data_IF_244976754222
#
_entry.id   IF_244976754222
#
_cell.length_a   1.000
_cell.length_b   1.000
_cell.length_c   1.000
_cell.angle_alpha   90.00
_cell.angle_beta   90.00
_cell.angle_gamma   90.00
#
_symmetry.space_group_name_H-M   'P 1'
#
loop_
_entity.id
_entity.type
_entity.pdbx_description
1 polymer ?
#
# COMPACT_ATOMS: atom_id res chain seq x y z
N UNK A 1 8.98 -11.46 5.77
CA UNK A 1 9.26 -10.09 6.09
C UNK A 1 10.60 -9.78 5.34
N UNK A 2 10.07 -8.73 4.07
CA UNK A 2 11.68 -8.33 3.45
C UNK A 2 12.67 -7.73 4.31
N UNK A 3 14.27 -7.61 3.89
CA UNK A 3 15.63 -7.02 4.06
C UNK A 3 15.61 -6.57 2.76
N UNK A 4 16.09 -5.09 3.46
CA UNK A 4 17.02 -4.69 1.77
C UNK A 4 18.76 -4.18 2.74
N UNK A 5 19.76 -4.36 2.29
CA UNK A 5 20.63 -3.87 3.14
C UNK A 5 20.99 -2.49 1.98
N UNK A 6 21.44 -1.55 2.82
CA UNK A 6 21.72 -0.21 2.24
C UNK A 6 23.49 -0.30 1.75
N UNK A 7 23.55 0.54 0.82
CA UNK A 7 25.10 0.72 1.05
C UNK A 7 25.89 1.49 1.62
N UNK A 8 25.66 2.11 2.47
CA UNK A 8 25.86 3.47 3.49
C UNK A 8 24.91 3.43 4.59
N UNK A 9 24.36 2.39 4.52
CA UNK A 9 23.22 3.11 5.92
C UNK A 9 22.96 1.72 6.55
N UNK A 10 21.58 1.85 7.52
CA UNK A 10 21.05 0.92 8.20
C UNK A 10 20.80 -0.33 7.15
N UNK A 11 20.41 -1.64 7.71
CA UNK A 11 19.47 -2.36 6.87
C UNK A 11 18.05 -2.10 7.01
N UNK A 12 17.49 -2.21 5.96
CA UNK A 12 15.97 -1.68 6.09
C UNK A 12 15.00 -3.08 6.28
N UNK A 13 13.97 -3.18 7.24
CA UNK A 13 13.37 -4.23 7.36
C UNK A 13 11.45 -3.82 7.00
N UNK A 14 10.88 -4.99 6.53
CA UNK A 14 9.32 -4.53 6.24
C UNK A 14 9.12 -3.90 4.66
N UNK A 15 8.10 -4.75 4.09
CA UNK A 15 7.51 -4.18 2.86
C UNK A 15 7.48 -2.65 2.62
N UNK A 16 6.44 -2.03 3.96
CA UNK A 16 6.19 -0.72 2.98
C UNK A 16 7.33 0.17 3.76
N UNK A 17 8.16 -0.16 4.62
CA UNK A 17 9.82 0.72 4.87
C UNK A 17 10.55 0.47 3.40
N UNK A 18 11.18 -0.48 3.06
CA UNK A 18 11.74 -0.60 1.85
C UNK A 18 11.19 0.18 0.77
N UNK A 19 9.97 -0.23 0.58
CA UNK A 19 8.97 0.12 -0.64
C UNK A 19 8.81 2.26 -0.34
N UNK A 20 9.40 2.48 0.88
CA UNK A 20 8.86 3.92 0.60
C UNK A 20 10.40 4.56 0.59
N UNK A 21 11.46 3.67 0.89
CA UNK A 21 12.94 4.18 0.32
C UNK A 21 13.25 3.63 -0.45
N UNK A 22 12.64 2.98 -1.51
CA UNK A 22 12.68 2.81 -2.75
C UNK A 22 11.85 4.01 -3.39
N UNK A 23 11.27 4.63 -3.48
CA UNK A 23 10.22 6.02 -3.21
C UNK A 23 11.42 7.09 -3.81
N UNK A 24 12.03 7.03 -1.90
CA UNK A 24 12.90 8.08 -2.08
C UNK A 24 14.03 8.04 -2.92
N UNK A 25 14.71 6.80 -3.06
CA UNK A 25 15.89 7.10 -3.91
C UNK A 25 15.31 7.28 -5.33
N UNK A 26 14.23 6.75 -5.90
CA UNK A 26 13.90 7.46 -7.46
C UNK A 26 13.06 8.79 -8.06
N UNK A 27 13.66 9.45 -6.53
CA UNK A 27 13.00 10.71 -6.53
C UNK A 27 11.69 11.20 -6.75
N UNK A 28 10.76 9.87 -6.20
CA UNK A 28 9.34 10.18 -6.46
C UNK A 28 8.84 10.29 -4.94
N UNK A 29 9.18 11.50 -4.51
CA UNK A 29 8.86 11.10 -2.85
C UNK A 29 7.18 11.71 -2.96
N UNK A 30 6.44 12.57 -3.68
CA UNK A 30 4.95 12.80 -4.10
C UNK A 30 4.15 11.38 -3.76
N UNK A 31 4.99 10.20 -4.40
CA UNK A 31 3.84 9.29 -4.44
C UNK A 31 4.15 9.21 -2.47
N UNK A 32 5.02 9.36 -1.90
CA UNK A 32 4.40 9.48 -0.21
C UNK A 32 2.97 9.60 0.40
N UNK A 33 2.76 10.49 -0.50
CA UNK A 33 2.07 12.22 -0.37
C UNK A 33 2.26 13.43 -0.03
N UNK A 34 1.89 14.74 -0.89
CA UNK A 34 2.01 15.96 -0.79
C UNK A 34 1.66 17.05 0.16
N UNK A 35 0.24 16.17 0.75
CA UNK A 35 -0.10 17.12 1.95
C UNK A 35 0.50 16.65 2.86
N UNK A 36 0.57 17.44 4.56
CA UNK A 36 0.54 16.05 5.61
C UNK A 36 -0.64 14.99 5.69
N UNK A 37 -1.90 15.70 5.22
CA UNK A 37 -3.14 14.79 5.55
C UNK A 37 -3.31 13.56 4.47
N UNK A 38 -2.75 14.05 3.56
CA UNK A 38 -2.31 12.69 1.91
C UNK A 38 -1.57 12.01 2.31
N UNK A 39 -0.30 12.41 3.23
CA UNK A 39 0.95 11.63 3.81
C UNK A 39 0.10 10.56 4.89
N UNK A 40 -0.42 11.07 5.77
CA UNK A 40 -1.38 10.26 6.74
C UNK A 40 -2.50 9.07 6.27
N UNK A 41 -2.89 9.31 4.92
CA UNK A 41 -4.11 8.73 4.37
C UNK A 41 -3.17 7.87 3.58
N UNK A 42 -2.11 7.75 2.82
CA UNK A 42 -0.98 6.56 2.29
C UNK A 42 -0.42 5.52 3.74
N UNK A 43 -0.27 6.34 4.94
CA UNK A 43 0.55 5.61 5.76
C UNK A 43 -0.85 4.80 6.18
N UNK A 44 -1.72 5.09 6.23
CA UNK A 44 -3.08 4.35 6.87
C UNK A 44 -3.06 3.09 6.31
N UNK A 45 -3.28 3.18 4.43
CA UNK A 45 -3.14 1.96 3.85
C UNK A 45 -2.36 1.12 3.40
N UNK A 46 -0.80 1.96 3.62
CA UNK A 46 0.28 0.93 3.90
C UNK A 46 0.52 0.19 5.01
N UNK A 47 -0.36 0.78 6.34
CA UNK A 47 -0.78 -0.39 7.33
C UNK A 47 -1.74 -1.57 7.25
N UNK A 48 -3.13 -0.94 6.39
CA UNK A 48 -3.93 -1.75 5.77
C UNK A 48 -3.43 -2.60 5.10
N UNK A 49 -2.88 -2.79 4.25
CA UNK A 49 -1.63 -3.65 3.13
C UNK A 49 -1.06 -4.44 3.90
N UNK A 50 -0.36 -4.39 4.70
CA UNK A 50 0.06 -5.23 5.43
C UNK A 50 -0.60 -6.12 6.48
N UNK A 51 -1.34 -5.49 7.11
CA UNK A 51 -2.19 -6.34 8.47
C UNK A 51 -3.43 -6.86 7.63
N UNK A 52 -4.44 -6.48 7.48
CA UNK A 52 -5.62 -6.79 6.60
C UNK A 52 -4.97 -7.88 5.56
N UNK A 53 -4.82 -7.05 4.44
CA UNK A 53 -4.49 -8.20 3.09
C UNK A 53 -3.72 -8.94 3.02
N UNK A 54 -2.34 -8.79 3.71
CA UNK A 54 -1.32 -9.85 3.62
C UNK A 54 -1.89 -10.88 4.75
N UNK A 55 -2.43 -10.28 5.70
CA UNK A 55 -2.89 -11.15 7.22
C UNK A 55 -3.81 -11.94 7.11
N UNK A 56 -4.97 -11.77 5.92
CA UNK A 56 -5.57 -12.92 5.42
C UNK A 56 -5.45 -14.53 4.94
N UNK A 57 -6.20 -15.44 6.00
CA UNK A 57 -5.69 -16.53 5.94
C UNK A 57 -7.22 -17.14 5.07
N UNK A 58 -7.90 -16.63 4.80
CA UNK A 58 -8.99 -17.61 4.64
C UNK A 58 -9.76 -16.44 3.17
N UNK A 59 -10.65 -17.11 2.80
CA UNK A 59 -11.58 -16.84 1.45
C UNK A 59 -12.98 -15.96 2.03
N UNK A 60 -13.28 -16.34 3.08
CA UNK A 60 -14.33 -15.12 3.80
C UNK A 60 -13.89 -13.84 4.14
N UNK A 61 -12.54 -13.56 4.30
CA UNK A 61 -12.39 -12.60 5.24
C UNK A 61 -11.69 -11.51 4.00
N UNK A 62 -11.75 -12.38 2.65
CA UNK A 62 -11.17 -11.09 1.65
C UNK A 62 -12.32 -10.60 0.84
N UNK A 63 -13.32 -11.26 1.07
CA UNK A 63 -14.61 -11.26 0.63
C UNK A 63 -15.50 -9.77 1.59
N UNK A 64 -14.66 -9.50 2.81
CA UNK A 64 -15.52 -8.42 3.70
C UNK A 64 -14.64 -7.10 3.43
N UNK A 65 -13.21 -8.04 3.08
CA UNK A 65 -11.70 -6.43 2.70
C UNK A 65 -12.68 -5.72 0.99
N UNK A 66 -12.94 -6.98 0.18
CA UNK A 66 -13.35 -6.61 -0.91
C UNK A 66 -14.44 -5.32 -1.40
N UNK A 67 -15.55 -5.96 -0.36
CA UNK A 67 -16.83 -5.09 -0.29
C UNK A 67 -16.28 -3.18 0.66
N UNK A 68 -15.40 -3.70 1.51
CA UNK A 68 -15.00 -1.96 2.08
C UNK A 68 -14.07 -1.39 1.37
N UNK A 69 -13.52 -2.14 1.44
CA UNK A 69 -12.76 -1.40 -0.49
C UNK A 69 -13.39 -0.67 -1.42
N UNK A 70 -14.29 -1.63 -2.20
CA UNK A 70 -15.93 -1.40 -3.26
C UNK A 70 -16.19 -0.01 -2.47
N UNK A 71 -16.92 -0.01 -1.24
CA UNK A 71 -17.56 1.18 -0.67
C UNK A 71 -16.72 2.43 -0.62
N UNK A 72 -15.34 2.03 0.03
CA UNK A 72 -14.55 2.69 0.16
C UNK A 72 -14.30 4.19 -1.10
N UNK A 73 -14.07 3.23 -2.28
CA UNK A 73 -13.85 3.54 -3.55
C UNK A 73 -15.08 4.36 -4.39
N UNK A 74 -16.10 3.96 -4.36
CA UNK A 74 -16.93 4.75 -4.73
C UNK A 74 -17.28 6.18 -5.14
N UNK A 75 -16.25 7.19 -5.13
CA UNK A 75 -16.46 8.27 -4.86
C UNK A 75 -14.76 8.98 -5.26
N UNK A 76 -14.03 7.56 -5.56
CA UNK A 76 -12.35 8.14 -5.49
C UNK A 76 -11.31 7.30 -6.94
N UNK A 77 -10.80 8.10 -7.62
CA UNK A 77 -10.08 7.54 -8.56
C UNK A 77 -8.97 6.08 -7.91
N UNK A 78 -8.23 7.41 -7.27
CA UNK A 78 -7.25 6.45 -6.39
C UNK A 78 -7.55 6.51 -4.60
N UNK A 79 -6.60 6.20 -3.71
CA UNK A 79 -6.33 5.69 -2.70
C UNK A 79 -7.05 6.77 -1.79
N UNK A 80 -5.99 7.71 -1.95
CA UNK A 80 -6.36 9.27 -1.57
C UNK A 80 -6.83 10.07 -2.01
N UNK A 81 -7.94 9.83 -2.73
CA UNK A 81 -8.94 10.70 -3.98
C UNK A 81 -8.83 10.82 -5.12
N UNK A 82 -7.57 11.75 -5.41
CA UNK A 82 -7.48 12.56 -7.09
C UNK A 82 -5.55 11.80 -7.81
N UNK A 83 -5.26 11.30 -6.63
CA UNK A 83 -3.92 11.56 -6.56
C UNK A 83 -3.31 10.08 -6.66
N UNK A 84 -2.31 9.69 -7.57
CA UNK A 84 -1.48 8.51 -7.42
C UNK A 84 -0.45 8.11 -6.88
N UNK A 85 -0.10 7.53 -5.57
CA UNK A 85 0.41 6.89 -4.65
C UNK A 85 1.05 5.81 -4.05
N UNK A 86 1.70 5.37 -3.49
CA UNK A 86 2.23 3.96 -3.45
C UNK A 86 1.39 3.34 -2.92
N UNK A 87 0.36 3.85 -2.05
CA UNK A 87 -0.64 3.15 -1.67
C UNK A 87 -1.21 2.19 -2.92
N UNK A 88 -1.34 3.27 -3.84
CA UNK A 88 -2.18 2.48 -5.17
C UNK A 88 -1.59 1.36 -5.47
N UNK A 89 -0.13 1.87 -5.67
CA UNK A 89 0.77 1.08 -6.43
C UNK A 89 1.13 -0.95 -5.66
N UNK A 90 0.60 -0.52 -3.87
CA UNK A 90 0.85 -1.85 -3.09
C UNK A 90 0.02 -2.42 -2.74
N UNK A 91 -1.81 -1.73 -2.93
CA UNK A 91 -2.52 -2.34 -2.75
C UNK A 91 -3.12 -3.22 -3.97
N UNK A 92 -2.75 -2.65 -5.34
CA UNK A 92 -2.68 -3.29 -6.27
C UNK A 92 -2.11 -5.05 -6.62
N UNK A 93 -0.61 -5.11 -6.06
CA UNK A 93 0.16 -5.93 -6.05
C UNK A 93 -0.49 -6.96 -4.84
N UNK A 94 -0.54 -6.42 -4.10
CA UNK A 94 -1.37 -7.43 -2.74
C UNK A 94 -2.57 -8.18 -3.01
N UNK A 95 -3.39 -6.96 -4.05
CA UNK A 95 -5.18 -7.47 -4.02
C UNK A 95 -5.07 -8.91 -5.36
N UNK A 96 -3.91 -8.18 -6.36
CA UNK A 96 -3.55 -9.25 -7.57
C UNK A 96 -4.21 -10.60 -8.00
N UNK A 97 -3.67 -11.09 -6.60
CA UNK A 97 -4.11 -12.65 -6.20
C UNK A 97 -5.24 -12.65 -6.35
N UNK A 98 -6.44 -12.38 -5.49
CA UNK A 98 -8.06 -12.45 -5.45
C UNK A 98 -8.64 -11.94 -6.61
N UNK A 99 -7.78 -10.89 -7.45
CA UNK A 99 -9.10 -10.32 -8.29
C UNK A 99 -8.84 -11.23 -9.55
N UNK A 100 -7.37 -11.45 -10.05
CA UNK A 100 -6.96 -12.14 -11.28
C UNK A 100 -7.40 -13.95 -11.71
N UNK A 101 -6.98 -14.22 -10.38
CA UNK A 101 -7.23 -15.61 -10.37
C UNK A 101 -8.29 -15.81 -9.78
N UNK A 102 -9.82 -15.44 -10.70
CA UNK A 102 -11.04 -16.78 -10.70
C UNK A 102 -10.80 -17.63 -11.70
#
# INVERSE_FOLDING_TARGET
>A
IPVLQTNNGPSLTGLTTIAAHLVKQANKEYLLGSTPEEKAVVQQWLEYRVTRVDGHSSKDDIRAVLKDLNSYLEDKVYLTGYNFTLADILLYYGLHRFIVMQ
#
